data_IF_261144895243
#
_entry.id   IF_261144895243
#
_cell.length_a   1.000
_cell.length_b   1.000
_cell.length_c   1.000
_cell.angle_alpha   90.00
_cell.angle_beta   90.00
_cell.angle_gamma   90.00
#
_symmetry.space_group_name_H-M   'P 1'
#
loop_
_entity.id
_entity.type
_entity.pdbx_description
1 polymer ?
#
# COMPACT_ATOMS: atom_id res chain seq x y z
N UNK A 1 18.44 18.45 -9.65
CA UNK A 1 18.25 19.99 -9.91
C UNK A 1 17.21 20.56 -8.95
N UNK A 2 16.73 21.99 -8.40
CA UNK A 2 15.70 22.04 -8.15
C UNK A 2 14.37 22.40 -8.99
N UNK A 3 13.08 22.83 -8.57
CA UNK A 3 12.41 23.11 -9.62
C UNK A 3 12.40 24.50 -10.51
N UNK A 4 12.98 25.27 -9.50
CA UNK A 4 13.84 26.88 -10.53
C UNK A 4 14.77 26.43 -11.37
N UNK A 5 15.69 25.82 -11.00
CA UNK A 5 16.58 25.68 -11.97
C UNK A 5 15.95 24.25 -12.99
N UNK A 6 15.24 23.65 -12.98
CA UNK A 6 14.33 22.68 -14.09
C UNK A 6 13.66 23.93 -14.92
N UNK A 7 12.86 24.62 -14.55
CA UNK A 7 11.86 25.95 -15.15
C UNK A 7 12.85 26.55 -16.18
N UNK A 8 13.85 26.87 -15.13
CA UNK A 8 14.98 28.33 -15.78
C UNK A 8 15.55 27.44 -17.46
N UNK A 9 15.85 26.32 -16.98
CA UNK A 9 16.78 25.40 -17.91
C UNK A 9 15.53 25.19 -19.07
N UNK A 10 14.55 24.54 -18.90
CA UNK A 10 13.29 24.68 -19.77
C UNK A 10 13.03 25.86 -20.50
N UNK A 11 12.70 26.83 -20.25
CA UNK A 11 12.52 28.29 -19.79
C UNK A 11 13.42 28.76 -21.05
N UNK A 12 14.63 28.72 -20.61
CA UNK A 12 16.34 28.89 -21.65
C UNK A 12 16.15 28.16 -22.98
N UNK A 13 15.96 26.85 -22.92
CA UNK A 13 15.88 26.05 -24.23
C UNK A 13 15.01 26.11 -25.18
N UNK A 14 13.58 27.18 -24.57
CA UNK A 14 12.84 27.18 -24.96
C UNK A 14 12.81 28.94 -25.88
N UNK A 15 13.51 29.39 -25.60
CA UNK A 15 13.67 30.89 -25.76
C UNK A 15 12.57 31.47 -24.93
N UNK A 16 12.22 31.29 -24.06
CA UNK A 16 11.73 32.19 -22.84
C UNK A 16 12.09 33.16 -21.92
N UNK A 17 11.48 34.12 -21.01
CA UNK A 17 12.35 34.81 -20.38
C UNK A 17 12.45 33.40 -19.05
N UNK A 18 13.31 33.57 -18.45
CA UNK A 18 13.71 32.78 -17.35
C UNK A 18 13.61 32.90 -16.05
N UNK A 19 12.49 32.62 -15.07
CA UNK A 19 12.04 33.21 -14.06
C UNK A 19 13.09 33.78 -13.28
N UNK A 20 12.80 34.25 -12.00
CA UNK A 20 13.80 34.58 -10.96
C UNK A 20 13.35 33.83 -9.93
N UNK A 21 11.77 33.75 -9.81
CA UNK A 21 11.12 33.17 -8.71
C UNK A 21 10.05 32.20 -9.51
N UNK A 22 9.51 30.85 -8.65
CA UNK A 22 8.73 30.33 -9.30
C UNK A 22 7.39 30.01 -8.99
N UNK A 23 7.07 29.53 -7.23
CA UNK A 23 5.88 29.87 -6.95
C UNK A 23 5.09 30.88 -6.38
N UNK A 24 5.69 31.98 -6.14
CA UNK A 24 5.29 33.42 -5.78
C UNK A 24 5.15 33.87 -7.14
N UNK A 25 5.33 33.68 -8.37
CA UNK A 25 5.17 34.29 -9.31
C UNK A 25 3.70 34.85 -10.01
N UNK A 26 3.66 35.90 -10.46
CA UNK A 26 2.56 36.48 -10.95
C UNK A 26 2.51 36.35 -12.19
N UNK A 27 3.51 35.98 -13.05
CA UNK A 27 3.44 35.92 -14.55
C UNK A 27 3.06 35.11 -14.81
N UNK A 28 1.77 34.83 -15.38
CA UNK A 28 0.86 33.56 -16.28
C UNK A 28 1.66 32.55 -16.39
N UNK A 29 2.74 32.94 -17.32
CA UNK A 29 3.99 32.37 -18.13
C UNK A 29 4.49 31.21 -17.32
N UNK A 30 5.01 31.72 -16.23
CA UNK A 30 5.56 30.96 -14.80
C UNK A 30 5.00 30.24 -14.09
N UNK A 31 3.75 30.43 -13.91
CA UNK A 31 2.33 29.75 -13.64
C UNK A 31 1.87 28.46 -14.38
N UNK A 32 2.28 29.13 -15.60
CA UNK A 32 1.84 27.74 -16.27
C UNK A 32 2.81 26.68 -16.23
N UNK A 33 4.10 27.21 -16.63
CA UNK A 33 5.77 26.21 -16.29
C UNK A 33 5.33 25.53 -14.75
N UNK A 34 5.20 25.85 -14.14
CA UNK A 34 5.23 24.97 -12.72
C UNK A 34 3.91 24.40 -12.61
N UNK A 35 2.97 24.49 -13.26
CA UNK A 35 1.71 23.92 -13.34
C UNK A 35 2.13 22.46 -14.27
N UNK A 36 2.53 23.09 -15.12
CA UNK A 36 3.05 21.64 -16.12
C UNK A 36 4.07 20.78 -15.62
N UNK A 37 5.19 21.45 -15.24
CA UNK A 37 5.75 20.88 -14.54
C UNK A 37 5.23 19.18 -13.49
N UNK A 38 4.58 20.06 -12.10
CA UNK A 38 3.88 18.92 -11.30
C UNK A 38 2.96 18.57 -12.35
N UNK A 39 2.42 18.47 -13.41
CA UNK A 39 2.17 17.52 -14.05
C UNK A 39 2.41 16.27 -14.68
N UNK A 40 3.75 16.90 -14.94
CA UNK A 40 4.81 15.89 -15.36
C UNK A 40 5.00 14.78 -14.74
N UNK A 41 5.71 15.22 -13.59
CA UNK A 41 6.04 14.19 -12.55
C UNK A 41 4.67 13.19 -11.88
N UNK A 42 3.48 14.16 -11.84
CA UNK A 42 2.45 13.32 -11.41
C UNK A 42 2.08 11.70 -12.89
N UNK A 43 2.20 12.55 -14.04
CA UNK A 43 2.22 11.18 -15.13
C UNK A 43 3.10 10.37 -14.48
N UNK A 44 4.66 10.68 -14.20
CA UNK A 44 6.39 10.05 -14.25
C UNK A 44 6.19 8.70 -13.24
N UNK A 45 4.68 9.49 -12.40
CA UNK A 45 5.40 8.47 -11.11
C UNK A 45 4.10 7.28 -10.96
N UNK A 46 3.11 7.85 -11.96
CA UNK A 46 1.79 7.00 -12.07
C UNK A 46 2.24 5.91 -13.59
N UNK A 47 3.30 6.01 -14.08
CA UNK A 47 3.17 5.36 -15.70
C UNK A 47 3.91 4.51 -15.40
N UNK A 48 5.18 4.41 -13.91
CA UNK A 48 6.30 3.03 -13.34
C UNK A 48 6.46 3.24 -12.44
N UNK A 49 6.60 2.10 -11.42
CA UNK A 49 7.11 1.23 -10.05
C UNK A 49 8.13 2.16 -10.09
N UNK A 50 8.50 3.42 -9.83
CA UNK A 50 10.14 4.09 -9.54
C UNK A 50 10.51 3.21 -8.59
N UNK A 51 11.92 3.26 -8.32
CA UNK A 51 12.66 2.26 -6.84
C UNK A 51 12.74 3.37 -6.29
N UNK A 52 12.97 4.43 -6.60
CA UNK A 52 12.61 5.70 -5.51
C UNK A 52 11.83 6.42 -5.16
N UNK A 53 10.77 5.72 -5.13
CA UNK A 53 9.28 5.82 -4.23
C UNK A 53 8.70 4.50 -4.01
N UNK A 54 9.62 2.95 -3.72
CA UNK A 54 9.12 1.92 -2.89
C UNK A 54 9.57 2.35 -1.63
N UNK A 55 8.61 2.55 -0.92
CA UNK A 55 9.03 2.45 0.65
C UNK A 55 8.30 1.26 1.42
N UNK A 56 9.03 1.11 2.44
CA UNK A 56 8.35 -0.17 3.04
C UNK A 56 7.79 0.42 4.52
N UNK A 57 6.12 -0.34 4.69
CA UNK A 57 5.34 -0.30 5.81
C UNK A 57 5.01 -1.45 6.69
N UNK A 58 5.93 -1.07 8.00
CA UNK A 58 5.58 -2.37 8.97
C UNK A 58 4.41 -2.05 10.16
N UNK A 59 3.48 -2.88 10.32
CA UNK A 59 2.63 -2.76 11.05
C UNK A 59 3.10 -4.15 12.40
N UNK A 60 3.23 -3.18 13.18
CA UNK A 60 3.55 -4.13 14.70
C UNK A 60 2.11 -4.27 15.28
N UNK A 61 1.57 -5.40 14.98
CA UNK A 61 0.11 -5.93 15.57
C UNK A 61 -0.04 -6.29 16.88
N UNK A 62 -0.80 -5.36 17.26
CA UNK A 62 -1.39 -5.37 18.81
C UNK A 62 -2.05 -6.64 19.78
N UNK A 63 -1.73 -6.83 21.00
CA UNK A 63 -2.25 -7.96 21.18
C UNK A 63 -3.82 -7.95 21.30
N UNK A 64 -4.25 -9.01 21.39
CA UNK A 64 -6.33 -8.82 21.61
C UNK A 64 -6.43 -8.59 22.97
N UNK A 65 -7.32 -7.90 23.27
CA UNK A 65 -7.87 -7.55 24.23
C UNK A 65 -8.91 -8.12 24.39
N UNK A 66 -8.66 -9.18 25.87
CA UNK A 66 -9.33 -10.24 26.52
C UNK A 66 -10.21 -9.40 27.50
N UNK A 67 -11.43 -9.62 27.43
CA UNK A 67 -12.14 -9.37 28.82
C UNK A 67 -13.70 -9.56 29.30
N UNK A 68 -14.39 -9.68 29.95
CA UNK A 68 -15.66 -10.00 30.05
C UNK A 68 -16.68 -9.13 29.28
N UNK A 69 -17.92 -9.72 29.37
CA UNK A 69 -19.31 -8.78 28.79
C UNK A 69 -20.57 -9.64 28.87
N UNK A 70 -21.47 -9.51 28.83
CA UNK A 70 -22.88 -9.54 28.97
C UNK A 70 -22.87 -9.62 27.57
N UNK A 71 -23.95 -10.96 26.85
CA UNK A 71 -24.63 -10.95 26.10
C UNK A 71 -25.77 -11.52 25.96
N UNK A 72 -26.82 -11.06 24.62
CA UNK A 72 -28.16 -11.40 24.99
C UNK A 72 -28.42 -12.15 23.78
N UNK A 73 -29.25 -13.02 23.01
CA UNK A 73 -29.76 -13.34 22.44
C UNK A 73 -30.31 -12.44 21.62
N UNK A 74 -30.03 -11.81 20.11
CA UNK A 74 -31.09 -11.13 19.26
C UNK A 74 -30.57 -9.64 19.99
N UNK A 75 -29.49 -9.48 20.38
CA UNK A 75 -29.21 -8.44 20.72
C UNK A 75 -27.99 -7.84 20.18
N UNK A 76 -27.33 -6.63 19.46
CA UNK A 76 -26.59 -6.39 19.13
C UNK A 76 -25.30 -5.64 20.06
N UNK A 77 -25.67 -5.61 21.54
CA UNK A 77 -25.02 -5.32 22.62
C UNK A 77 -24.53 -5.94 23.33
N UNK A 78 -23.15 -5.66 23.64
CA UNK A 78 -21.86 -6.38 24.60
C UNK A 78 -21.98 -5.47 25.77
N UNK A 79 -22.40 -5.66 27.01
CA UNK A 79 -22.75 -4.60 28.06
C UNK A 79 -21.78 -5.24 29.24
N UNK A 80 -21.37 -4.47 30.59
CA UNK A 80 -21.13 -4.90 31.37
C UNK A 80 -19.48 -5.02 31.42
N UNK A 81 -18.68 -4.42 29.99
CA UNK A 81 -17.83 -4.90 30.21
C UNK A 81 -16.25 -3.36 30.70
N UNK A 82 -15.66 -4.08 31.35
CA UNK A 82 -15.16 -3.22 32.53
C UNK A 82 -14.51 -1.71 31.88
N UNK A 83 -14.01 -1.93 30.83
CA UNK A 83 -13.49 -0.30 30.03
C UNK A 83 -13.63 -0.94 28.73
N UNK A 84 -13.82 0.08 27.89
CA UNK A 84 -13.86 0.20 26.35
C UNK A 84 -12.75 0.87 25.78
N UNK A 85 -12.03 1.60 26.63
CA UNK A 85 -10.92 2.54 26.21
C UNK A 85 -10.51 1.73 25.44
N UNK A 86 -9.80 2.72 24.02
CA UNK A 86 -8.61 1.82 22.89
C UNK A 86 -9.84 1.02 21.99
N UNK A 87 -11.00 0.38 22.45
CA UNK A 87 -11.86 0.04 21.34
C UNK A 87 -12.38 1.25 20.30
N UNK A 88 -12.62 0.50 18.96
CA UNK A 88 -13.29 1.09 17.87
C UNK A 88 -13.66 0.07 16.70
N UNK A 89 -14.08 0.69 15.88
CA UNK A 89 -15.12 0.26 14.59
C UNK A 89 -13.67 -0.94 13.75
N UNK A 90 -12.45 -0.91 13.88
CA UNK A 90 -11.20 -1.51 13.22
C UNK A 90 -10.95 -3.04 13.62
N UNK A 91 -12.00 -3.26 15.31
CA UNK A 91 -11.90 -4.14 16.15
C UNK A 91 -12.57 -5.40 15.86
N UNK A 92 -12.38 -6.79 15.61
CA UNK A 92 -12.98 -7.90 15.53
C UNK A 92 -13.69 -8.38 16.62
N UNK A 93 -14.71 -8.78 16.58
CA UNK A 93 -15.49 -9.65 18.24
C UNK A 93 -15.34 -10.96 18.13
N UNK A 94 -14.82 -11.74 19.12
CA UNK A 94 -15.15 -13.24 19.46
C UNK A 94 -15.23 -13.93 20.65
N UNK A 95 -15.99 -14.75 20.63
CA UNK A 95 -16.80 -15.01 22.03
C UNK A 95 -17.71 -15.83 22.32
N UNK A 96 -18.30 -15.99 23.30
CA UNK A 96 -19.34 -17.12 23.20
C UNK A 96 -20.98 -16.12 22.82
N UNK A 97 -21.48 -16.69 21.95
CA UNK A 97 -22.69 -15.92 21.59
C UNK A 97 -22.37 -15.24 20.57
N UNK A 98 -20.91 -14.78 19.94
CA UNK A 98 -20.65 -13.85 18.59
C UNK A 98 -20.70 -14.48 17.21
N UNK A 99 -21.64 -14.39 16.47
CA UNK A 99 -21.61 -14.65 15.10
C UNK A 99 -19.89 -14.78 14.54
N UNK A 100 -19.71 -15.73 13.81
CA UNK A 100 -18.66 -15.43 12.74
C UNK A 100 -18.67 -13.90 12.44
N UNK A 101 -17.34 -13.67 12.03
CA UNK A 101 -16.59 -12.03 11.34
C UNK A 101 -17.78 -11.20 12.08
N UNK A 102 -18.23 -10.75 13.50
CA UNK A 102 -18.42 -9.92 14.14
C UNK A 102 -17.48 -8.99 14.46
N UNK A 103 -17.78 -7.59 14.35
CA UNK A 103 -16.70 -6.48 14.30
C UNK A 103 -17.83 -5.04 14.94
N UNK A 104 -16.72 -4.57 15.62
CA UNK A 104 -17.72 -3.47 16.60
C UNK A 104 -18.24 -2.61 15.39
N UNK A 105 -19.35 -1.81 15.60
CA UNK A 105 -20.11 -0.93 14.84
C UNK A 105 -19.66 0.09 15.64
N UNK A 106 -20.08 0.71 16.81
CA UNK A 106 -19.71 1.50 17.26
C UNK A 106 -19.49 1.43 19.16
N UNK A 107 -18.30 2.08 19.83
CA UNK A 107 -18.18 2.18 21.43
C UNK A 107 -19.03 3.11 21.86
N UNK A 108 -20.39 2.33 22.58
CA UNK A 108 -21.64 3.75 23.15
C UNK A 108 -20.92 4.18 24.10
N UNK A 109 -20.85 3.65 24.44
CA UNK A 109 -20.17 4.29 26.65
C UNK A 109 -18.96 3.49 26.76
N UNK A 110 -18.69 4.00 28.07
CA UNK A 110 -17.20 3.29 28.49
C UNK A 110 -17.63 1.99 29.34
N UNK A 111 -18.35 0.94 28.93
CA UNK A 111 -19.07 0.01 29.66
C UNK A 111 -19.83 -0.76 28.33
N UNK A 112 -20.10 -0.15 27.09
CA UNK A 112 -21.07 -0.92 25.81
C UNK A 112 -20.05 -0.55 24.99
N UNK A 113 -20.41 -1.88 23.88
CA UNK A 113 -19.93 -1.59 22.96
C UNK A 113 -21.40 -2.18 21.74
N UNK A 114 -21.13 -1.89 20.62
CA UNK A 114 -22.39 -2.30 19.78
C UNK A 114 -21.32 -2.88 18.57
N UNK A 115 -22.14 -4.20 18.07
CA UNK A 115 -21.41 -4.95 17.61
C UNK A 115 -22.49 -4.73 15.93
N UNK A 116 -21.73 -5.15 14.51
CA UNK A 116 -22.27 -5.42 13.50
C UNK A 116 -23.30 -6.23 13.61
N UNK A 117 -23.62 -7.21 13.97
CA UNK A 117 -24.77 -8.48 13.74
C UNK A 117 -25.67 -8.09 15.00
N UNK A 118 -26.34 -9.67 14.98
CA UNK A 118 -26.61 -9.76 17.05
C UNK A 118 -26.10 -11.03 17.36
N UNK A 119 -26.27 -11.16 18.76
CA UNK A 119 -26.23 -12.25 19.13
C UNK A 119 -26.77 -13.51 19.09
N UNK A 120 -26.23 -14.94 19.12
CA UNK A 120 -26.90 -15.92 18.59
C UNK A 120 -27.19 -16.96 19.87
N UNK A 121 -26.46 -16.29 21.19
CA UNK A 121 -26.87 -16.97 22.86
C UNK A 121 -27.08 -15.64 23.49
N UNK A 122 -27.56 -15.92 24.65
CA UNK A 122 -27.12 -15.28 26.14
C UNK A 122 -26.29 -15.79 26.72
N UNK A 123 -25.32 -15.20 27.20
CA UNK A 123 -24.34 -15.37 28.15
C UNK A 123 -23.90 -14.43 29.18
N UNK A 124 -23.62 -14.54 30.18
CA UNK A 124 -23.28 -13.33 31.43
C UNK A 124 -21.60 -13.63 31.88
N UNK A 125 -21.27 -12.10 31.77
CA UNK A 125 -19.98 -12.63 32.27
C UNK A 125 -19.10 -13.33 31.70
N UNK A 126 -18.77 -13.68 30.36
CA UNK A 126 -18.39 -14.67 28.75
C UNK A 126 -17.48 -13.98 28.82
N UNK A 127 -16.53 -14.59 28.37
CA UNK A 127 -15.22 -14.14 27.81
C UNK A 127 -15.37 -13.74 26.49
N UNK A 128 -14.86 -12.31 26.30
CA UNK A 128 -14.85 -11.25 24.80
C UNK A 128 -13.39 -10.86 24.60
N UNK A 129 -13.29 -11.92 22.99
CA UNK A 129 -11.99 -10.90 22.80
C UNK A 129 -11.96 -10.19 21.83
N UNK A 130 -11.21 -9.49 21.97
CA UNK A 130 -11.30 -8.21 20.56
C UNK A 130 -9.55 -8.16 19.92
N UNK A 131 -10.03 -8.51 18.89
CA UNK A 131 -8.75 -8.27 18.18
C UNK A 131 -9.24 -7.48 16.63
N UNK A 132 -7.93 -6.73 16.85
CA UNK A 132 -7.78 -5.47 15.63
C UNK A 132 -7.25 -6.05 14.44
N UNK A 133 -8.53 -5.90 13.60
CA UNK A 133 -8.60 -6.64 12.11
C UNK A 133 -7.93 -5.80 10.76
N UNK A 134 -8.20 -4.50 11.07
CA UNK A 134 -8.10 -2.95 10.25
C UNK A 134 -7.02 -2.14 10.39
N UNK A 135 -6.31 -1.73 9.70
CA UNK A 135 -5.27 -0.84 9.98
C UNK A 135 -5.21 -0.17 9.00
N UNK A 136 -4.90 1.10 9.21
CA UNK A 136 -4.62 2.59 8.25
C UNK A 136 -3.42 2.31 7.47
N UNK A 137 -3.34 2.53 6.52
CA UNK A 137 -2.26 2.84 5.24
C UNK A 137 -1.58 3.57 5.45
N UNK A 138 0.08 3.63 4.93
CA UNK A 138 0.81 4.91 4.79
C UNK A 138 -0.03 6.43 4.31
N UNK A 139 0.35 7.16 4.66
CA UNK A 139 -0.22 8.66 4.50
C UNK A 139 -0.36 8.94 3.25
N UNK A 140 1.05 8.78 2.30
CA UNK A 140 1.83 8.53 0.79
C UNK A 140 1.29 7.43 0.28
N UNK A 141 0.86 6.24 1.07
CA UNK A 141 0.37 5.25 0.31
C UNK A 141 -0.35 5.78 -1.59
N UNK A 142 -0.14 4.70 -2.70
CA UNK A 142 -0.48 5.15 -3.99
C UNK A 142 -1.00 3.62 -4.34
N UNK A 143 -0.12 2.52 -4.39
CA UNK A 143 -0.47 1.34 -4.85
C UNK A 143 0.49 0.04 -4.25
N UNK A 144 0.23 -0.91 -4.21
CA UNK A 144 0.70 -1.99 -3.57
C UNK A 144 1.78 -2.17 -4.96
N UNK A 145 2.87 -2.85 -4.29
CA UNK A 145 3.72 -3.94 -4.95
C UNK A 145 3.38 -5.87 -4.34
N UNK A 146 3.11 -6.26 -5.84
CA UNK A 146 2.91 -7.59 -5.68
C UNK A 146 3.58 -8.23 -4.98
N UNK A 147 3.26 -9.08 -3.72
CA UNK A 147 3.72 -10.49 -3.34
C UNK A 147 4.58 -10.33 -2.36
N UNK A 148 4.63 -8.53 -1.68
CA UNK A 148 5.63 -7.96 -0.89
C UNK A 148 5.01 -8.14 0.63
N UNK A 149 4.41 -9.39 0.79
CA UNK A 149 3.43 -9.04 2.00
C UNK A 149 3.75 -10.33 3.12
N UNK A 150 4.05 -10.08 4.35
CA UNK A 150 4.63 -10.95 4.35
C UNK A 150 4.36 -10.65 6.47
N UNK A 151 4.36 -12.01 7.32
CA UNK A 151 4.49 -12.02 8.62
C UNK A 151 5.94 -12.40 8.93
N UNK A 152 6.64 -11.50 9.26
CA UNK A 152 7.78 -11.72 10.04
C UNK A 152 8.38 -12.67 10.82
N UNK A 153 7.17 -12.68 11.82
CA UNK A 153 7.51 -13.44 12.79
C UNK A 153 6.97 -14.59 12.38
N UNK A 154 6.21 -15.66 12.01
CA UNK A 154 5.78 -16.50 11.40
C UNK A 154 6.25 -17.32 10.17
N UNK A 155 7.05 -16.00 9.07
CA UNK A 155 7.69 -16.59 8.13
C UNK A 155 6.85 -16.72 7.15
N UNK A 156 6.03 -16.10 7.22
CA UNK A 156 4.58 -16.73 5.91
C UNK A 156 4.25 -14.81 5.42
N UNK A 157 4.14 -15.60 3.92
CA UNK A 157 4.07 -14.70 3.03
C UNK A 157 1.76 -14.50 2.99
N UNK A 158 1.44 -13.37 3.41
CA UNK A 158 0.00 -13.20 2.91
C UNK A 158 -0.47 -13.33 2.09
N UNK A 159 -1.46 -13.46 1.57
CA UNK A 159 -2.59 -13.70 0.45
C UNK A 159 -3.01 -12.77 -0.12
N UNK A 160 -3.04 -11.98 -0.88
CA UNK A 160 -4.32 -11.14 -2.08
C UNK A 160 -3.20 -9.90 -2.66
N UNK A 161 -3.83 -8.79 -2.64
CA UNK A 161 -5.12 -7.97 -1.95
C UNK A 161 -6.59 -8.85 -2.82
N UNK A 162 -7.23 -8.91 -1.68
CA UNK A 162 -8.30 -10.04 -1.98
C UNK A 162 -9.48 -9.37 -3.02
N UNK A 163 -10.31 -9.83 -3.44
CA UNK A 163 -11.41 -9.46 -3.91
C UNK A 163 -12.89 -9.08 -2.97
N UNK A 164 -13.86 -8.16 -3.14
CA UNK A 164 -14.50 -7.63 -2.39
C UNK A 164 -15.96 -9.32 -2.58
N UNK A 165 -15.95 -10.48 -3.42
CA UNK A 165 -16.45 -11.34 -3.14
C UNK A 165 -15.43 -12.30 -2.48
N UNK A 166 -14.43 -12.23 -2.72
CA UNK A 166 -13.55 -13.67 -2.05
C UNK A 166 -13.62 -13.33 -0.69
N UNK A 167 -13.46 -11.83 -0.29
CA UNK A 167 -13.59 -11.30 1.05
C UNK A 167 -14.50 -11.88 1.63
N UNK A 168 -15.94 -11.92 1.01
CA UNK A 168 -17.15 -11.94 1.51
C UNK A 168 -17.38 -14.16 1.64
N UNK A 169 -16.95 -14.43 0.49
CA UNK A 169 -17.18 -16.02 0.73
C UNK A 169 -16.29 -16.14 1.55
N UNK A 170 -14.91 -15.88 2.16
CA UNK A 170 -14.33 -16.40 3.52
C UNK A 170 -14.73 -15.89 4.54
N UNK A 171 -15.24 -14.75 4.64
CA UNK A 171 -15.80 -14.24 5.89
C UNK A 171 -17.20 -14.82 6.06
N UNK A 172 -17.92 -15.43 5.26
CA UNK A 172 -19.18 -15.87 5.36
C UNK A 172 -19.35 -16.99 5.13
N UNK A 173 -18.71 -17.86 4.53
CA UNK A 173 -18.77 -18.92 4.38
C UNK A 173 -18.04 -20.29 5.54
N UNK A 174 -18.95 -20.86 5.25
CA UNK A 174 -17.93 -22.29 6.20
C UNK A 174 -16.18 -22.82 5.62
N UNK A 175 -15.56 -21.90 5.92
CA UNK A 175 -14.06 -21.93 5.27
C UNK A 175 -13.32 -22.35 5.78
N UNK A 176 -12.11 -23.53 5.85
CA UNK A 176 -11.00 -23.80 6.87
C UNK A 176 -9.99 -22.70 6.62
N UNK A 177 -9.87 -22.14 7.68
CA UNK A 177 -8.68 -21.19 7.87
C UNK A 177 -7.75 -21.74 8.07
N UNK A 178 -6.74 -21.41 7.02
CA UNK A 178 -5.27 -22.03 6.72
C UNK A 178 -4.42 -21.37 7.58
N UNK A 179 -2.73 -21.76 7.71
CA UNK A 179 -1.97 -20.92 8.51
C UNK A 179 -2.07 -19.11 7.61
N UNK A 180 -1.84 -19.22 6.66
CA UNK A 180 -1.39 -18.14 6.10
C UNK A 180 -2.75 -17.45 6.06
N UNK A 181 -2.65 -15.88 7.01
CA UNK A 181 -3.57 -14.69 6.10
C UNK A 181 -3.70 -13.93 5.16
N UNK A 182 -5.12 -13.70 4.89
CA UNK A 182 -5.47 -13.08 3.73
C UNK A 182 -5.89 -11.45 3.84
N UNK A 183 -5.43 -10.55 2.96
CA UNK A 183 -5.31 -9.12 3.34
C UNK A 183 -6.55 -8.49 2.08
N UNK A 184 -6.81 -7.42 2.11
CA UNK A 184 -7.86 -6.89 1.42
C UNK A 184 -7.72 -5.18 1.91
N UNK A 185 -8.01 -4.18 0.43
CA UNK A 185 -7.98 -3.20 0.99
C UNK A 185 -9.79 -2.74 1.29
N UNK A 186 -9.58 -1.89 2.14
CA UNK A 186 -11.02 -1.04 2.67
C UNK A 186 -11.45 0.16 3.01
N UNK A 187 -12.30 1.08 2.43
CA UNK A 187 -12.41 2.19 2.92
C UNK A 187 -12.89 2.82 1.15
N UNK A 188 -13.39 4.34 1.78
CA UNK A 188 -14.19 5.52 0.62
C UNK A 188 -12.31 6.05 0.08
N UNK A 189 -12.00 6.00 -1.04
CA UNK A 189 -10.00 6.29 -1.15
C UNK A 189 -9.67 4.89 -0.66
N UNK A 190 -8.14 4.72 -0.58
CA UNK A 190 -7.67 3.94 0.39
C UNK A 190 -7.11 4.20 1.52
N UNK A 191 -7.79 3.99 2.32
CA UNK A 191 -7.58 4.36 3.76
C UNK A 191 -6.87 3.32 4.82
N UNK A 192 -7.70 2.19 4.16
CA UNK A 192 -7.47 1.05 4.96
C UNK A 192 -7.23 0.21 4.84
N UNK A 193 -6.42 -1.28 5.49
CA UNK A 193 -6.51 -2.79 4.92
C UNK A 193 -6.93 -3.17 5.50
N UNK A 194 -8.02 -4.50 5.76
CA UNK A 194 -8.23 -5.19 6.86
C UNK A 194 -7.49 -6.68 6.37
N UNK A 195 -7.18 -7.67 7.16
CA UNK A 195 -6.49 -9.17 6.95
C UNK A 195 -7.67 -10.09 7.88
N UNK A 196 -7.42 -11.14 7.36
CA UNK A 196 -8.35 -12.63 7.71
C UNK A 196 -7.92 -13.62 7.92
N UNK A 197 -7.64 -14.11 8.87
CA UNK A 197 -8.55 -14.01 9.89
C UNK A 197 -8.19 -13.10 11.07
N UNK A 198 -9.10 -12.75 11.49
CA UNK A 198 -8.56 -11.61 12.64
C UNK A 198 -6.92 -11.90 13.74
N UNK A 199 -6.35 -11.39 13.75
CA UNK A 199 -4.93 -11.43 14.86
C UNK A 199 -5.66 -12.54 16.09
N UNK A 200 -4.49 -13.53 16.63
CA UNK A 200 -4.94 -14.39 17.35
C UNK A 200 -6.24 -15.33 16.93
N UNK A 201 -7.20 -15.15 16.27
CA UNK A 201 -8.23 -16.05 15.67
C UNK A 201 -7.81 -17.28 14.91
N UNK A 202 -8.32 -18.29 15.03
CA UNK A 202 -8.29 -19.56 14.42
C UNK A 202 -7.23 -20.26 14.67
N UNK A 203 -6.55 -20.40 15.79
CA UNK A 203 -5.12 -21.04 16.13
C UNK A 203 -3.72 -21.17 15.57
N UNK A 204 -4.37 -20.00 14.92
CA UNK A 204 -2.74 -19.60 13.93
C UNK A 204 -2.19 -18.81 14.41
N UNK A 205 -0.94 -18.83 14.67
CA UNK A 205 0.04 -18.16 15.17
C UNK A 205 -0.09 -16.50 15.34
N UNK A 206 -0.36 -15.50 16.43
CA UNK A 206 0.02 -14.19 16.69
C UNK A 206 1.09 -13.73 15.66
N UNK A 207 0.48 -13.38 14.68
CA UNK A 207 1.49 -12.19 13.96
C UNK A 207 2.04 -11.16 14.50
N UNK A 208 3.62 -10.89 14.64
CA UNK A 208 3.79 -9.95 15.74
C UNK A 208 4.10 -8.55 14.35
N UNK A 209 4.88 -9.19 13.64
CA UNK A 209 5.25 -8.01 12.60
C UNK A 209 4.59 -8.07 11.29
N UNK A 210 3.80 -7.48 10.93
CA UNK A 210 3.22 -7.51 9.50
C UNK A 210 3.97 -6.53 8.28
N UNK A 211 4.66 -6.58 7.13
CA UNK A 211 5.46 -5.70 6.50
C UNK A 211 4.77 -6.30 5.15
N UNK A 212 5.04 -4.89 4.30
CA UNK A 212 5.00 -4.95 2.71
C UNK A 212 5.62 -3.64 2.20
N UNK A 213 6.18 -3.87 1.19
CA UNK A 213 5.97 -2.40 0.12
C UNK A 213 5.39 -1.80 -0.76
N UNK A 214 5.43 -0.70 -1.05
CA UNK A 214 4.32 0.04 -1.67
C UNK A 214 5.01 1.30 -2.59
N UNK A 215 4.05 1.51 -3.26
CA UNK A 215 4.75 2.95 -3.91
C UNK A 215 4.20 4.13 -3.38
N UNK A 216 5.05 4.85 -2.57
CA UNK A 216 4.50 6.83 -2.57
C UNK A 216 3.81 7.23 -3.77
N UNK A 217 3.14 8.28 -3.71
CA UNK A 217 2.63 9.36 -4.23
C UNK A 217 3.38 10.41 -3.88
N UNK A 218 4.56 10.22 -3.15
CA UNK A 218 5.38 11.63 -2.59
C UNK A 218 6.58 11.51 -3.69
N UNK A 219 5.94 12.34 -4.98
CA UNK A 219 7.57 12.38 -5.65
C UNK A 219 8.62 13.45 -5.39
N UNK A 220 8.18 14.34 -4.77
CA UNK A 220 8.81 15.51 -4.50
C UNK A 220 9.93 15.44 -2.79
N UNK A 221 10.84 15.87 -3.17
CA UNK A 221 11.85 15.57 -1.45
C UNK A 221 12.12 17.57 -1.40
N UNK A 222 11.98 18.04 -0.23
CA UNK A 222 11.58 19.30 0.84
C UNK A 222 13.04 19.38 1.34
N UNK A 223 14.19 20.81 1.15
CA UNK A 223 14.84 21.11 1.83
C UNK A 223 14.81 20.49 3.58
N UNK A 224 13.67 20.10 3.96
CA UNK A 224 13.67 19.87 5.28
C UNK A 224 13.64 17.62 5.65
N UNK A 225 13.77 17.44 4.31
CA UNK A 225 14.41 15.85 4.22
C UNK A 225 12.80 15.29 4.18
N UNK A 226 11.24 16.17 4.15
CA UNK A 226 10.34 15.76 3.83
C UNK A 226 9.80 15.36 2.14
N UNK A 227 8.91 14.03 2.17
CA UNK A 227 8.30 13.65 1.12
C UNK A 227 6.77 14.40 0.66
N UNK A 228 6.61 15.04 -0.46
CA UNK A 228 5.11 15.22 -1.10
C UNK A 228 4.82 15.07 -2.36
N UNK A 229 3.47 15.21 -2.59
CA UNK A 229 3.10 15.01 -4.29
C UNK A 229 3.09 16.07 -4.99
N UNK A 230 3.40 17.47 -4.60
CA UNK A 230 3.60 18.30 -5.06
C UNK A 230 4.47 19.28 -4.68
N UNK A 231 5.34 19.98 -5.74
CA UNK A 231 6.17 21.11 -5.82
C UNK A 231 5.37 22.37 -5.63
N UNK A 232 5.55 22.97 -4.29
CA UNK A 232 5.60 24.02 -3.45
C UNK A 232 6.06 25.16 -3.14
N UNK A 233 7.00 24.77 -3.05
CA UNK A 233 8.37 25.58 -2.65
C UNK A 233 9.56 26.01 -4.15
N UNK A 234 10.56 26.92 -3.95
CA UNK A 234 11.14 26.73 -5.38
C UNK A 234 12.29 26.10 -4.77
N UNK A 235 12.87 26.08 -4.11
CA UNK A 235 13.76 24.95 -3.37
C UNK A 235 13.63 22.96 -3.15
N UNK A 236 12.03 23.06 -3.91
CA UNK A 236 11.66 21.44 -3.83
C UNK A 236 11.97 20.67 -4.83
N UNK A 237 12.68 19.61 -4.92
CA UNK A 237 13.52 18.83 -6.02
C UNK A 237 12.98 17.68 -6.23
N UNK A 238 12.78 17.50 -7.16
CA UNK A 238 11.47 15.99 -7.85
C UNK A 238 12.73 14.70 -7.22
N UNK A 239 12.37 13.87 -6.76
CA UNK A 239 13.02 12.36 -6.46
C UNK A 239 13.14 11.47 -7.69
N UNK A 240 12.06 11.73 -8.78
CA UNK A 240 12.42 11.47 -10.17
C UNK A 240 13.54 12.18 -11.30
N UNK A 241 14.19 11.48 -12.15
CA UNK A 241 15.13 12.06 -13.08
C UNK A 241 14.81 13.79 -13.18
N UNK A 242 16.13 14.93 -13.24
CA UNK A 242 15.30 16.12 -13.49
C UNK A 242 15.32 16.68 -15.12
N UNK A 243 15.77 15.29 -15.87
CA UNK A 243 16.01 15.95 -17.43
C UNK A 243 14.73 15.47 -17.96
N UNK A 244 14.50 14.55 -17.36
CA UNK A 244 12.49 13.93 -17.44
C UNK A 244 11.48 15.28 -17.92
N UNK A 245 12.01 15.81 -16.37
CA UNK A 245 10.85 16.70 -16.10
C UNK A 245 11.28 18.13 -17.32
N UNK A 246 12.49 18.61 -17.37
CA UNK A 246 13.02 19.70 -18.13
C UNK A 246 12.00 19.20 -19.55
N UNK A 247 12.16 17.97 -20.59
CA UNK A 247 11.64 17.53 -21.55
C UNK A 247 10.40 17.43 -21.58
N UNK A 248 9.88 17.19 -20.53
CA UNK A 248 8.18 16.93 -19.72
C UNK A 248 7.57 18.04 -20.20
N UNK A 249 8.35 19.30 -19.41
CA UNK A 249 7.50 20.51 -19.63
C UNK A 249 8.14 21.50 -21.13
N UNK A 250 8.90 20.84 -21.52
CA UNK A 250 9.01 21.70 -23.32
C UNK A 250 7.82 21.12 -23.82
N UNK A 251 8.22 20.09 -24.28
CA UNK A 251 7.06 19.00 -25.40
C UNK A 251 5.54 20.30 -24.53
N UNK A 252 4.95 19.46 -23.47
CA UNK A 252 3.56 20.35 -23.16
C UNK A 252 3.35 21.41 -23.59
N UNK A 253 4.29 22.58 -22.88
CA UNK A 253 4.48 24.22 -23.22
C UNK A 253 3.99 24.14 -25.06
N UNK A 254 4.74 23.65 -25.71
CA UNK A 254 4.45 23.49 -26.87
C UNK A 254 3.00 23.08 -27.58
N UNK A 255 2.36 21.93 -26.81
CA UNK A 255 1.27 21.73 -27.73
C UNK A 255 0.18 22.25 -26.84
N UNK A 256 0.19 23.21 -25.87
CA UNK A 256 -0.59 24.26 -25.49
C UNK A 256 -0.75 25.56 -25.95
N UNK A 257 0.71 26.05 -26.78
CA UNK A 257 0.66 26.93 -27.72
C UNK A 257 0.58 26.94 -28.40
N UNK A 258 0.03 25.57 -29.48
CA UNK A 258 -0.15 25.06 -30.84
C UNK A 258 0.86 25.13 -31.74
N UNK A 259 2.23 24.75 -31.20
CA UNK A 259 3.18 24.77 -31.64
C UNK A 259 3.28 23.17 -31.83
N UNK A 260 4.39 22.59 -32.84
CA UNK A 260 4.86 21.57 -33.56
C UNK A 260 5.28 20.87 -32.62
N UNK A 261 5.42 20.11 -31.94
CA UNK A 261 5.65 19.14 -30.66
C UNK A 261 5.74 17.77 -30.46
N UNK A 262 5.44 17.34 -31.73
CA UNK A 262 5.74 15.53 -31.62
C UNK A 262 7.18 14.99 -31.80
N UNK A 263 8.42 16.11 -32.49
CA UNK A 263 9.58 15.73 -32.51
C UNK A 263 10.06 15.65 -30.94
N UNK A 264 9.51 16.61 -30.31
CA UNK A 264 9.80 16.76 -28.66
C UNK A 264 9.13 15.96 -28.01
N UNK A 265 8.02 15.36 -28.41
CA UNK A 265 7.05 14.61 -27.09
C UNK A 265 7.65 13.36 -27.52
N UNK A 266 8.63 12.75 -28.81
CA UNK A 266 8.94 11.31 -29.53
C UNK A 266 10.71 11.08 -28.36
N UNK A 267 11.17 12.66 -28.48
CA UNK A 267 12.49 12.38 -27.38
C UNK A 267 12.43 11.97 -25.83
N UNK A 268 11.37 12.99 -25.71
CA UNK A 268 10.76 12.32 -24.53
C UNK A 268 10.18 11.01 -23.87
N UNK A 269 9.53 10.60 -24.80
CA UNK A 269 9.23 9.21 -24.53
C UNK A 269 10.45 8.13 -24.68
N UNK A 270 11.16 8.24 -25.39
CA UNK A 270 12.54 7.60 -25.89
C UNK A 270 13.50 7.69 -24.52
N UNK A 271 13.82 8.74 -24.19
CA UNK A 271 14.18 9.44 -22.73
C UNK A 271 13.49 8.32 -21.73
N UNK A 272 12.13 8.35 -21.13
CA UNK A 272 11.59 7.71 -20.06
C UNK A 272 11.60 6.18 -20.45
N UNK A 273 11.48 5.63 -21.55
CA UNK A 273 11.35 4.11 -21.71
C UNK A 273 12.91 4.16 -21.51
N UNK A 274 13.57 4.55 -21.70
CA UNK A 274 15.67 4.22 -21.57
C UNK A 274 15.74 4.15 -19.94
N UNK A 275 15.06 5.60 -19.65
CA UNK A 275 15.01 5.20 -18.02
C UNK A 275 14.30 4.47 -17.20
N UNK A 276 12.86 3.88 -17.49
CA UNK A 276 12.13 2.61 -17.10
C UNK A 276 13.36 1.58 -16.90
N UNK A 277 14.15 1.62 -18.51
CA UNK A 277 14.81 0.27 -18.55
C UNK A 277 15.67 0.04 -17.41
N UNK A 278 16.42 1.44 -17.04
CA UNK A 278 18.09 1.22 -16.01
C UNK A 278 17.67 1.45 -14.56
N UNK A 279 16.20 1.29 -14.27
CA UNK A 279 15.87 2.00 -13.18
C UNK A 279 15.62 0.38 -11.95
N UNK A 280 16.18 0.86 -10.94
CA UNK A 280 16.04 -0.68 -10.36
C UNK A 280 16.99 -1.73 -10.34
N UNK A 281 17.95 -1.86 -11.19
CA UNK A 281 19.22 -2.42 -11.63
C UNK A 281 18.24 -4.08 -11.98
N UNK A 282 19.26 -4.54 -12.75
CA UNK A 282 19.02 -6.26 -13.44
C UNK A 282 19.27 -6.91 -12.98
N UNK A 283 18.75 -8.03 -12.14
CA UNK A 283 19.08 -9.39 -12.08
C UNK A 283 20.47 -9.65 -12.81
N UNK A 284 21.36 -10.44 -11.95
CA UNK A 284 22.27 -11.11 -12.96
C UNK A 284 21.27 -12.11 -13.58
N UNK A 285 22.03 -12.81 -14.74
CA UNK A 285 21.23 -13.48 -15.75
C UNK A 285 22.44 -14.42 -15.64
N UNK A 286 21.95 -15.34 -15.03
CA UNK A 286 22.81 -16.82 -14.85
C UNK A 286 22.45 -17.76 -16.17
N UNK A 287 23.20 -18.52 -16.92
CA UNK A 287 22.98 -18.74 -18.05
C UNK A 287 23.28 -20.56 -17.49
N UNK A 288 23.94 -20.58 -16.23
CA UNK A 288 24.08 -22.12 -15.54
C UNK A 288 22.79 -22.32 -14.22
N UNK A 289 22.56 -23.63 -14.19
CA UNK A 289 21.28 -23.61 -13.11
C UNK A 289 21.71 -23.17 -11.79
N UNK A 290 20.95 -22.00 -11.30
CA UNK A 290 20.43 -21.76 -10.44
C UNK A 290 21.43 -21.96 -8.99
N UNK A 291 22.21 -21.69 -8.21
CA UNK A 291 22.53 -22.16 -6.91
C UNK A 291 22.21 -21.75 -6.08
N UNK A 292 20.63 -21.84 -5.36
CA UNK A 292 20.15 -21.73 -4.17
C UNK A 292 19.67 -22.72 -4.18
N UNK A 293 19.95 -22.96 -2.03
CA UNK A 293 20.38 -23.76 -1.36
C UNK A 293 19.17 -24.74 -1.81
N UNK A 294 19.38 -25.77 -2.49
CA UNK A 294 18.70 -26.91 -2.31
C UNK A 294 19.50 -28.58 -1.84
N UNK A 295 19.42 -28.79 -0.41
CA UNK A 295 20.15 -29.53 0.12
C UNK A 295 19.17 -30.63 0.10
N UNK A 296 19.29 -31.38 -1.34
CA UNK A 296 18.82 -32.39 -1.58
C UNK A 296 16.67 -32.42 -1.74
N UNK A 297 16.56 -32.16 -3.06
CA UNK A 297 15.17 -32.04 -2.89
C UNK A 297 15.30 -33.83 -3.75
N UNK A 298 13.21 -34.03 -3.82
CA UNK A 298 13.37 -35.29 -4.55
C UNK A 298 13.41 -35.59 -5.88
N UNK A 299 13.43 -34.57 -6.80
CA UNK A 299 14.34 -34.44 -7.99
C UNK A 299 15.37 -35.21 -8.16
N UNK A 300 16.53 -35.82 -6.95
CA UNK A 300 17.91 -36.14 -7.22
C UNK A 300 17.37 -37.63 -6.50
N UNK A 301 15.67 -37.87 -6.78
CA UNK A 301 15.73 -39.83 -6.58
C UNK A 301 15.98 -40.24 -8.26
N UNK A 302 17.43 -41.16 -8.59
CA UNK A 302 17.15 -41.32 -9.83
C UNK A 302 15.43 -42.34 -10.28
N UNK A 303 14.82 -41.65 -11.00
CA UNK A 303 13.65 -42.59 -10.94
C UNK A 303 13.71 -44.32 -11.73
N UNK A 304 13.49 -45.04 -10.47
CA UNK A 304 14.25 -46.57 -10.91
C UNK A 304 13.66 -47.32 -12.06
N UNK A 305 14.14 -47.96 -12.92
CA UNK A 305 13.88 -48.99 -14.41
C UNK A 305 13.04 -49.85 -13.81
N UNK A 306 11.52 -49.47 -14.02
CA UNK A 306 10.74 -50.37 -13.96
C UNK A 306 9.89 -50.55 -15.06
N UNK A 307 9.28 -51.76 -15.64
CA UNK A 307 9.72 -53.31 -15.93
C UNK A 307 11.56 -53.59 -16.20
N UNK A 308 12.00 -54.26 -15.27
CA UNK A 308 13.59 -54.41 -15.91
C UNK A 308 13.23 -55.39 -17.05
N UNK A 309 14.55 -55.18 -18.12
CA UNK A 309 14.60 -56.37 -19.17
C UNK A 309 14.55 -57.63 -18.65
N UNK A 310 13.73 -58.58 -19.56
CA UNK A 310 13.62 -59.91 -19.42
C UNK A 310 14.51 -60.54 -19.24
#
# INVERSE_FOLDING_TARGET
>A
MNILQIVQTAANELGLVSPTTLVNSTDLQVIQLLALANRDCTSLYRDYDWTDLQEEHIVNVEAQAATTGDVALNSALILNIPSTAGLDTSWAVSGEGMPQAQRIAEVVDATTVRCEMFSTATALGTEILFAKDTYDLPTDFDRYIGQTWWDRTNHWRLIGPDSPQMDQYIRSGIFATGPRRRFRQVGRKPNAWRIWPPPFAGGAPAPGALVWEYISKNWVLKVDGTTSDRMTTDTDTPLLDDQLVIMGVKWRMWQIKGFEYAAMQQEYLDAVNAKFASDGGIPDLYLNQRSGPFLISNGNVRDGNFPGPT
#
